data_IF_155648192495
#
_entry.id   IF_155648192495
#
_cell.length_a   1.000
_cell.length_b   1.000
_cell.length_c   1.000
_cell.angle_alpha   90.00
_cell.angle_beta   90.00
_cell.angle_gamma   90.00
#
_symmetry.space_group_name_H-M   'P 1'
#
loop_
_entity.id
_entity.type
_entity.pdbx_description
1 polymer ?
#
# COMPACT_ATOMS: atom_id res chain seq x y z
N UNK A 1 -11.74 -16.60 11.14
CA UNK A 1 -10.63 -17.14 11.87
C UNK A 1 -9.82 -15.63 12.40
N UNK A 2 -8.89 -15.46 13.36
CA UNK A 2 -8.54 -14.28 13.45
C UNK A 2 -7.57 -14.12 12.59
N UNK A 3 -6.75 -15.19 11.87
CA UNK A 3 -5.89 -15.17 11.05
C UNK A 3 -6.54 -14.37 9.70
N UNK A 4 -7.35 -14.86 9.10
CA UNK A 4 -8.53 -13.67 8.50
C UNK A 4 -8.84 -12.41 8.23
N UNK A 5 -8.70 -12.23 9.70
CA UNK A 5 -9.16 -10.71 9.78
C UNK A 5 -7.90 -10.00 9.65
N UNK A 6 -6.71 -10.37 10.72
CA UNK A 6 -5.56 -9.89 10.37
C UNK A 6 -4.38 -9.60 8.75
N UNK A 7 -4.92 -10.47 8.50
CA UNK A 7 -4.67 -10.66 6.66
C UNK A 7 -5.93 -9.18 6.17
N UNK A 8 -6.74 -9.32 6.24
CA UNK A 8 -7.88 -8.05 5.69
C UNK A 8 -6.99 -6.87 6.08
N UNK A 9 -7.05 -7.01 7.55
CA UNK A 9 -7.43 -5.77 8.24
C UNK A 9 -5.63 -5.23 7.62
N UNK A 10 -4.44 -6.04 7.37
CA UNK A 10 -2.95 -5.42 6.96
C UNK A 10 -3.90 -5.06 5.00
N UNK A 11 -4.35 -5.75 4.58
CA UNK A 11 -4.90 -5.47 2.88
C UNK A 11 -5.43 -4.20 3.07
N UNK A 12 -6.45 -3.93 4.10
CA UNK A 12 -7.65 -2.77 4.02
C UNK A 12 -6.65 -1.70 4.44
N UNK A 13 -5.66 -2.01 5.32
CA UNK A 13 -4.69 -0.62 5.69
C UNK A 13 -3.92 0.01 5.17
N UNK A 14 -3.48 -1.22 4.26
CA UNK A 14 -2.24 -0.92 3.19
C UNK A 14 -3.17 -0.41 1.80
N UNK A 15 -3.74 -1.18 0.87
CA UNK A 15 -4.57 -1.23 0.23
C UNK A 15 -5.40 0.06 0.11
N UNK A 16 -6.26 0.53 0.93
CA UNK A 16 -7.72 0.98 0.43
C UNK A 16 -7.22 2.29 0.92
N UNK A 17 -6.02 2.50 1.83
CA UNK A 17 -5.20 3.89 1.57
C UNK A 17 -4.69 3.85 0.86
N UNK A 18 -3.67 3.39 0.15
CA UNK A 18 -3.30 3.54 -1.44
C UNK A 18 -4.04 3.57 -2.20
N UNK A 19 -5.14 3.14 -2.61
CA UNK A 19 -6.42 3.33 -3.54
C UNK A 19 -6.96 4.85 -3.32
N UNK A 20 -7.59 4.98 -1.76
CA UNK A 20 -7.41 6.26 -1.59
C UNK A 20 -6.94 7.93 -2.28
N UNK A 21 -5.84 7.52 -2.18
CA UNK A 21 -4.34 8.59 -2.36
C UNK A 21 -4.24 8.12 -3.44
N UNK A 22 -4.24 7.59 -4.71
CA UNK A 22 -4.19 7.29 -5.87
C UNK A 22 -5.83 8.08 -6.67
N UNK A 23 -6.52 8.03 -5.79
CA UNK A 23 -8.04 8.59 -6.71
C UNK A 23 -7.86 9.86 -6.23
N UNK A 24 -7.45 10.80 -5.16
CA UNK A 24 -7.00 11.86 -5.24
C UNK A 24 -5.94 12.65 -5.76
N UNK A 25 -4.71 11.73 -5.82
CA UNK A 25 -4.19 12.26 -7.07
C UNK A 25 -4.31 12.42 -8.49
N UNK A 26 -5.21 11.27 -9.04
CA UNK A 26 -5.99 11.06 -10.29
C UNK A 26 -6.93 12.39 -10.40
N UNK A 27 -7.63 12.70 -9.52
CA UNK A 27 -8.73 13.67 -9.26
C UNK A 27 -7.94 15.18 -9.52
N UNK A 28 -7.04 15.47 -8.70
CA UNK A 28 -6.06 16.33 -8.88
C UNK A 28 -5.49 16.76 -10.30
N UNK A 29 -4.46 15.88 -10.69
CA UNK A 29 -4.47 15.56 -12.41
C UNK A 29 -5.45 16.44 -13.32
N UNK A 30 -6.77 15.37 -13.10
CA UNK A 30 -7.66 16.01 -14.00
C UNK A 30 -7.76 17.58 -14.10
N UNK A 31 -7.94 17.65 -12.63
CA UNK A 31 -8.61 19.01 -12.61
C UNK A 31 -7.29 20.26 -12.90
N UNK A 32 -6.43 19.96 -12.81
CA UNK A 32 -5.00 20.86 -13.47
C UNK A 32 -5.30 20.34 -14.92
N UNK A 33 -5.49 19.40 -15.60
CA UNK A 33 -5.90 19.24 -16.71
C UNK A 33 -6.75 20.25 -17.31
N UNK A 34 -8.12 19.82 -17.19
CA UNK A 34 -9.29 20.27 -17.18
C UNK A 34 -8.80 22.05 -17.33
N UNK A 35 -8.20 22.76 -16.23
CA UNK A 35 -7.71 23.98 -15.99
C UNK A 35 -7.06 24.43 -17.23
N UNK A 36 -5.98 23.59 -17.41
CA UNK A 36 -4.82 24.32 -18.86
C UNK A 36 -5.59 24.21 -20.19
N UNK A 37 -6.72 23.23 -20.26
CA UNK A 37 -7.40 22.95 -21.71
C UNK A 37 -8.23 24.86 -21.54
N UNK A 38 -8.86 25.15 -20.18
CA UNK A 38 -9.79 26.08 -20.56
C UNK A 38 -9.16 27.78 -20.22
N UNK A 39 -8.46 27.40 -19.62
CA UNK A 39 -7.12 28.50 -19.24
C UNK A 39 -6.76 29.43 -20.42
N UNK A 40 -6.26 30.84 -20.34
CA UNK A 40 -5.22 31.29 -21.22
C UNK A 40 -3.82 31.48 -20.61
N UNK A 41 -3.01 31.27 -21.14
CA UNK A 41 -1.50 31.51 -20.43
C UNK A 41 -1.39 32.50 -19.32
N UNK A 42 -1.77 33.60 -19.19
CA UNK A 42 -1.96 34.41 -18.14
C UNK A 42 -2.68 34.18 -16.90
N UNK A 43 -3.65 33.60 -17.16
CA UNK A 43 -4.53 33.21 -16.23
C UNK A 43 -4.02 32.00 -15.20
N UNK A 44 -3.35 31.22 -16.32
CA UNK A 44 -2.55 30.10 -15.48
C UNK A 44 -1.24 30.83 -14.68
N UNK A 45 -0.79 31.51 -15.24
CA UNK A 45 0.55 32.46 -14.50
C UNK A 45 0.18 32.96 -13.12
N UNK A 46 -1.36 33.69 -12.94
CA UNK A 46 -1.47 33.95 -12.23
C UNK A 46 -1.90 33.08 -11.17
N UNK A 47 -2.55 32.03 -11.26
CA UNK A 47 -3.45 30.83 -10.54
C UNK A 47 -1.92 30.27 -9.71
N UNK A 48 -0.45 30.29 -10.74
CA UNK A 48 0.95 29.75 -9.84
C UNK A 48 1.17 30.33 -8.99
N UNK A 49 1.33 31.94 -9.41
CA UNK A 49 1.83 32.50 -8.69
C UNK A 49 1.48 32.49 -7.10
N UNK A 50 0.10 32.87 -7.08
CA UNK A 50 -0.71 32.43 -6.02
C UNK A 50 -1.03 31.39 -5.06
N UNK A 51 -1.17 30.22 -6.05
CA UNK A 51 -0.28 28.98 -5.35
C UNK A 51 1.07 28.78 -4.87
N UNK A 52 2.11 29.39 -5.50
CA UNK A 52 3.35 29.72 -4.61
C UNK A 52 3.21 30.58 -4.06
N UNK A 53 2.89 31.52 -3.13
CA UNK A 53 3.10 32.23 -2.49
C UNK A 53 1.82 31.39 -1.38
N UNK A 54 0.63 30.59 -1.47
CA UNK A 54 0.02 29.87 -0.36
C UNK A 54 0.84 28.84 -0.19
N UNK A 55 1.36 28.20 -0.60
CA UNK A 55 1.72 26.55 -0.28
C UNK A 55 3.29 26.60 -0.64
N UNK A 56 3.88 27.08 -1.31
CA UNK A 56 5.62 27.61 -1.76
C UNK A 56 5.56 26.83 -3.04
N UNK A 57 4.27 26.33 -3.80
CA UNK A 57 4.79 25.54 -5.10
C UNK A 57 3.48 25.41 -5.94
N UNK A 58 3.38 25.36 -7.50
CA UNK A 58 2.15 25.32 -8.22
C UNK A 58 2.08 23.78 -7.96
N UNK A 59 0.93 23.94 -8.42
CA UNK A 59 0.28 22.54 -8.72
C UNK A 59 0.72 22.01 -10.17
N UNK A 60 1.14 20.55 -10.27
CA UNK A 60 1.76 20.14 -11.68
C UNK A 60 1.04 19.15 -11.93
N UNK A 61 0.57 18.18 -12.77
CA UNK A 61 0.55 16.80 -13.43
C UNK A 61 1.28 16.23 -12.96
N UNK A 62 0.87 15.22 -12.23
CA UNK A 62 1.90 13.93 -11.41
C UNK A 62 1.91 12.20 -12.08
N UNK A 63 2.20 11.87 -12.94
CA UNK A 63 2.89 10.69 -12.79
C UNK A 63 2.48 9.53 -12.28
N UNK A 64 1.69 8.28 -12.48
CA UNK A 64 1.95 7.68 -11.31
C UNK A 64 2.06 6.09 -11.68
N UNK A 65 3.05 5.30 -10.65
CA UNK A 65 3.49 4.48 -10.92
C UNK A 65 3.19 3.40 -9.60
N UNK A 66 2.40 2.37 -9.94
CA UNK A 66 1.79 1.67 -9.07
C UNK A 66 2.24 0.49 -8.47
N UNK A 67 2.75 -0.28 -8.10
CA UNK A 67 3.37 -1.55 -7.92
C UNK A 67 2.02 -2.65 -6.89
N UNK A 68 1.67 -3.40 -7.16
CA UNK A 68 0.82 -3.70 -6.20
C UNK A 68 1.24 -5.31 -5.93
N UNK A 69 0.95 -6.29 -4.91
CA UNK A 69 1.61 -7.56 -4.71
C UNK A 69 0.62 -8.59 -5.29
N UNK A 70 1.53 -9.62 -6.25
CA UNK A 70 0.96 -10.71 -6.95
C UNK A 70 0.09 -11.43 -6.25
N UNK A 71 0.54 -11.77 -4.82
CA UNK A 71 -0.26 -12.49 -3.82
C UNK A 71 -0.78 -11.79 -2.99
N UNK A 72 -2.07 -12.61 -2.62
CA UNK A 72 -2.95 -12.06 -1.24
C UNK A 72 -2.11 -12.34 -0.02
N UNK A 73 -1.47 -10.96 0.51
CA UNK A 73 -0.49 -10.72 1.79
C UNK A 73 -1.27 -11.22 3.28
N UNK A 74 -2.53 -11.76 3.41
CA UNK A 74 -3.65 -12.11 4.27
C UNK A 74 -3.99 -13.55 3.82
N UNK A 75 -3.52 -14.30 2.67
CA UNK A 75 -3.40 -15.55 2.62
C UNK A 75 -1.76 -16.07 2.75
N UNK A 76 -0.80 -15.11 2.38
CA UNK A 76 0.60 -16.12 2.95
C UNK A 76 1.19 -15.73 4.32
N UNK A 77 0.30 -14.44 5.25
CA UNK A 77 0.68 -14.91 6.67
C UNK A 77 -0.90 -15.89 7.02
N UNK A 78 -1.51 -16.19 6.78
CA UNK A 78 -2.29 -16.97 7.12
C UNK A 78 -1.62 -18.82 7.14
N UNK A 79 -0.61 -18.60 5.58
CA UNK A 79 -0.22 -20.25 5.49
C UNK A 79 0.96 -19.77 6.38
N UNK A 80 1.88 -18.97 6.75
CA UNK A 80 2.88 -19.02 7.78
C UNK A 80 2.52 -18.95 9.02
N UNK A 81 1.82 -18.81 9.83
CA UNK A 81 0.99 -19.19 11.11
C UNK A 81 0.93 -20.49 10.79
N UNK A 82 -0.10 -20.96 9.94
CA UNK A 82 -0.59 -22.86 10.02
C UNK A 82 0.63 -23.75 9.88
N UNK A 83 1.54 -23.66 9.77
CA UNK A 83 2.45 -23.74 8.88
C UNK A 83 3.93 -23.95 10.10
N UNK A 84 4.50 -22.95 10.81
CA UNK A 84 5.48 -22.82 11.08
C UNK A 84 5.40 -22.48 13.07
N UNK A 85 4.27 -22.22 12.97
CA UNK A 85 3.82 -22.07 14.71
C UNK A 85 3.38 -23.54 15.45
N UNK A 86 3.99 -24.59 15.31
CA UNK A 86 4.13 -26.26 15.89
C UNK A 86 5.30 -26.32 17.22
N UNK A 87 4.39 -27.37 18.36
CA UNK A 87 4.79 -27.24 19.81
C UNK A 87 4.06 -26.83 20.65
N UNK A 88 4.36 -26.36 21.94
CA UNK A 88 3.80 -26.12 22.89
C UNK A 88 3.55 -24.52 22.63
N UNK A 89 4.46 -23.63 21.99
CA UNK A 89 4.19 -22.36 21.25
C UNK A 89 2.90 -22.61 20.89
N UNK A 90 2.80 -23.41 19.60
CA UNK A 90 1.77 -23.84 19.21
C UNK A 90 0.11 -24.62 19.45
N UNK A 91 0.48 -25.04 20.92
CA UNK A 91 -0.77 -25.30 21.17
C UNK A 91 -1.52 -24.11 22.66
N UNK A 92 -0.52 -23.14 22.93
CA UNK A 92 -1.11 -21.89 23.33
C UNK A 92 -1.89 -21.14 22.37
N UNK A 93 -1.07 -20.67 21.22
CA UNK A 93 -1.64 -20.03 20.04
C UNK A 93 -2.55 -20.43 19.61
N UNK A 94 -3.45 -21.88 19.19
CA UNK A 94 -4.35 -22.91 19.80
C UNK A 94 -5.90 -22.64 20.70
N UNK A 95 -5.11 -22.77 21.59
CA UNK A 95 -5.74 -22.42 23.01
C UNK A 95 -6.38 -21.04 22.89
N UNK A 96 -5.28 -20.24 22.50
CA UNK A 96 -5.62 -18.53 22.91
C UNK A 96 -6.90 -18.47 21.25
N UNK A 97 -6.51 -19.33 20.11
CA UNK A 97 -7.51 -18.73 18.76
C UNK A 97 -8.71 -19.53 19.40
N UNK A 98 -8.61 -20.32 20.10
CA UNK A 98 -10.14 -20.79 20.46
C UNK A 98 -11.26 -20.00 21.50
N UNK A 99 -10.47 -19.32 22.27
CA UNK A 99 -11.08 -18.15 23.98
C UNK A 99 -11.22 -17.06 22.81
N UNK A 100 -10.20 -16.19 22.49
CA UNK A 100 -10.25 -14.75 22.04
C UNK A 100 -11.48 -14.33 20.65
N UNK A 101 -12.45 -13.96 21.02
CA UNK A 101 -13.29 -13.33 20.15
C UNK A 101 -13.31 -11.52 20.40
N UNK A 102 -11.93 -11.38 21.03
CA UNK A 102 -11.75 -9.74 21.33
C UNK A 102 -10.07 -9.56 21.46
N UNK A 103 -8.90 -9.99 21.12
CA UNK A 103 -8.01 -9.66 21.24
C UNK A 103 -7.15 -9.68 19.80
N UNK A 104 -7.27 -9.15 19.01
CA UNK A 104 -6.87 -8.90 17.82
C UNK A 104 -5.22 -8.09 17.70
N UNK A 105 -5.61 -7.39 18.62
CA UNK A 105 -3.99 -6.52 18.63
C UNK A 105 -2.65 -6.97 18.58
N UNK A 106 -2.37 -8.63 19.50
CA UNK A 106 -1.36 -8.81 20.05
C UNK A 106 -0.76 -9.89 18.67
N UNK A 107 -1.39 -9.93 17.79
CA UNK A 107 -0.98 -11.28 16.79
C UNK A 107 -0.07 -10.46 15.42
N UNK A 108 -0.61 -9.28 15.05
CA UNK A 108 -0.36 -8.24 14.06
C UNK A 108 0.95 -8.39 14.41
N UNK A 109 1.41 -8.00 15.75
CA UNK A 109 2.90 -7.63 15.97
C UNK A 109 3.80 -8.74 16.28
N UNK A 110 3.36 -10.17 16.17
CA UNK A 110 4.09 -11.39 15.89
C UNK A 110 4.27 -11.27 14.02
N UNK A 111 3.67 -11.11 13.76
CA UNK A 111 3.30 -11.75 12.40
C UNK A 111 4.79 -10.50 11.39
N UNK A 112 4.21 -9.18 12.45
CA UNK A 112 4.60 -7.96 11.44
C UNK A 112 6.56 -8.33 11.90
N UNK A 113 7.26 -8.94 13.11
CA UNK A 113 8.04 -9.11 13.39
C UNK A 113 8.69 -10.29 13.11
N UNK A 114 7.94 -11.18 12.70
CA UNK A 114 8.93 -12.40 12.34
C UNK A 114 9.70 -12.14 11.33
N UNK A 115 10.94 -12.61 11.15
CA UNK A 115 12.07 -12.77 10.32
C UNK A 115 11.71 -12.95 8.81
N UNK A 116 11.48 -14.72 9.05
CA UNK A 116 10.66 -15.07 7.81
C UNK A 116 9.85 -14.95 7.18
N UNK A 117 8.84 -14.53 7.75
CA UNK A 117 7.73 -13.87 6.79
C UNK A 117 7.79 -12.38 6.25
N UNK A 118 9.01 -11.74 6.67
CA UNK A 118 9.25 -10.52 6.48
C UNK A 118 10.49 -11.04 5.12
N UNK A 119 11.24 -11.78 5.06
CA UNK A 119 11.87 -12.55 3.51
C UNK A 119 10.93 -12.83 2.93
N UNK A 120 9.99 -13.48 3.40
CA UNK A 120 9.14 -14.36 1.87
C UNK A 120 7.98 -12.58 1.48
N UNK A 121 8.33 -11.43 2.08
CA UNK A 121 7.49 -10.52 1.32
C UNK A 121 8.36 -9.66 0.82
N UNK A 122 9.58 -9.63 1.77
CA UNK A 122 10.98 -8.93 0.46
C UNK A 122 11.11 -9.90 -1.27
N UNK A 123 10.91 -11.04 -1.08
CA UNK A 123 11.05 -11.97 -2.25
C UNK A 123 10.11 -11.53 -3.28
N UNK A 124 8.67 -11.54 -2.40
CA UNK A 124 7.73 -11.60 -3.47
C UNK A 124 7.58 -9.78 -3.87
N UNK A 125 7.85 -8.78 -3.20
CA UNK A 125 7.95 -7.54 -4.32
C UNK A 125 9.30 -7.00 -5.13
N UNK A 126 9.93 -8.15 -4.55
CA UNK A 126 11.51 -8.26 -5.34
C UNK A 126 11.07 -8.78 -6.91
N UNK A 127 10.27 -9.38 -6.97
CA UNK A 127 9.71 -10.72 -8.09
C UNK A 127 8.38 -9.64 -8.99
N UNK A 128 7.54 -9.09 -7.83
CA UNK A 128 6.70 -7.99 -9.04
C UNK A 128 7.62 -6.94 -9.08
N UNK A 129 8.57 -6.31 -8.74
CA UNK A 129 9.12 -5.17 -9.41
C UNK A 129 9.89 -5.94 -10.82
N UNK A 130 10.58 -7.27 -10.60
CA UNK A 130 11.32 -7.53 -11.44
C UNK A 130 10.58 -7.83 -12.67
N UNK A 131 9.09 -8.52 -12.71
CA UNK A 131 8.27 -8.26 -13.41
C UNK A 131 7.84 -7.47 -14.09
N UNK A 132 8.02 -6.24 -13.73
CA UNK A 132 7.64 -5.01 -14.56
C UNK A 132 8.65 -3.99 -14.63
N UNK A 133 10.00 -4.45 -14.53
CA UNK A 133 11.22 -3.61 -14.96
C UNK A 133 11.30 -2.87 -15.70
N UNK A 134 10.80 -3.08 -17.09
CA UNK A 134 11.00 -2.44 -18.24
C UNK A 134 10.16 -0.76 -17.82
N UNK A 135 8.40 -0.87 -17.23
CA UNK A 135 7.69 0.47 -16.74
C UNK A 135 8.70 0.89 -15.49
N UNK A 136 9.12 0.50 -14.81
CA UNK A 136 9.32 1.19 -13.73
C UNK A 136 10.95 1.87 -13.91
N UNK A 137 11.66 1.46 -15.40
CA UNK A 137 12.62 1.98 -15.70
C UNK A 137 12.30 3.25 -16.49
N UNK A 138 11.50 2.85 -17.44
CA UNK A 138 10.63 4.23 -17.88
C UNK A 138 10.17 5.14 -17.65
N UNK A 139 9.21 4.58 -16.49
CA UNK A 139 9.06 5.96 -15.81
C UNK A 139 10.00 6.89 -15.22
N UNK A 140 11.11 6.30 -14.50
CA UNK A 140 12.26 7.41 -13.81
C UNK A 140 13.31 7.98 -15.30
N UNK A 141 12.74 7.50 -16.24
CA UNK A 141 13.74 7.86 -17.50
C UNK A 141 13.01 9.34 -17.92
N UNK A 142 11.94 9.42 -17.83
CA UNK A 142 10.69 10.44 -18.30
C UNK A 142 10.93 11.82 -17.15
#
# INVERSE_FOLDING_TARGET
>A
SATFFIGKLINALIADRLDYDLHVMERLNRLVGAFEQVSTPEERKHLDQVLIETRGAAYRKLDTLIIRPSEDIGAIAGEHIRTRVKGKKGFWFRQLLSRSGSDEADWGSYVLYDGLFAERLIELGRGDSLARRDEIRRFFEA
#
